data_IF_387771365299
#
_entry.id   IF_387771365299
#
_cell.length_a   1.000
_cell.length_b   1.000
_cell.length_c   1.000
_cell.angle_alpha   90.00
_cell.angle_beta   90.00
_cell.angle_gamma   90.00
#
_symmetry.space_group_name_H-M   'P 1'
#
loop_
_entity.id
_entity.type
_entity.pdbx_description
1 polymer ?
#
# COMPACT_ATOMS: atom_id res chain seq x y z
N UNK A 1 7.96 -17.66 2.13
CA UNK A 1 8.78 -17.49 0.35
C UNK A 1 9.48 -18.53 0.08
N UNK A 2 9.74 -19.08 -0.87
CA UNK A 2 10.61 -20.02 -1.39
C UNK A 2 11.90 -19.56 -2.20
N UNK A 3 13.10 -20.76 -2.40
CA UNK A 3 14.16 -19.77 -2.20
C UNK A 3 14.76 -19.60 -3.96
N UNK A 4 15.00 -18.60 -3.98
CA UNK A 4 15.17 -18.08 -5.16
C UNK A 4 15.55 -18.95 -6.37
N UNK A 5 15.39 -18.98 -7.85
CA UNK A 5 16.34 -19.16 -8.46
C UNK A 5 17.35 -18.31 -8.91
N UNK A 6 18.84 -18.86 -8.64
CA UNK A 6 19.68 -17.70 -9.61
C UNK A 6 19.88 -18.25 -10.62
N UNK A 7 20.97 -17.47 -11.89
CA UNK A 7 21.10 -17.68 -13.22
C UNK A 7 22.47 -16.69 -13.01
N UNK A 8 23.45 -17.04 -13.22
CA UNK A 8 24.65 -16.26 -12.78
C UNK A 8 25.96 -17.25 -12.49
N UNK A 9 26.91 -16.76 -12.81
CA UNK A 9 28.68 -17.36 -12.50
C UNK A 9 28.87 -17.39 -10.79
N UNK A 10 28.89 -18.03 -10.23
CA UNK A 10 30.00 -18.47 -9.35
C UNK A 10 29.66 -18.26 -8.40
N UNK A 11 29.08 -16.25 -7.56
CA UNK A 11 29.47 -16.19 -6.46
C UNK A 11 28.14 -15.49 -5.68
N UNK A 12 26.85 -15.84 -6.26
CA UNK A 12 25.37 -15.19 -5.60
C UNK A 12 24.72 -16.21 -5.13
N UNK A 13 25.25 -17.39 -4.89
CA UNK A 13 24.62 -18.54 -4.58
C UNK A 13 24.03 -18.62 -3.44
N UNK A 14 24.53 -17.79 -1.94
CA UNK A 14 23.74 -16.84 -0.61
C UNK A 14 22.74 -16.68 -0.94
N UNK A 15 22.70 -15.52 -1.85
CA UNK A 15 20.53 -15.05 -2.11
C UNK A 15 20.13 -15.70 -2.32
N UNK A 16 20.07 -17.33 -3.10
CA UNK A 16 18.74 -18.01 -2.89
C UNK A 16 18.12 -18.45 -1.31
N UNK A 17 18.72 -18.05 -0.27
CA UNK A 17 18.32 -18.44 0.97
C UNK A 17 18.24 -16.96 1.38
N UNK A 18 19.53 -15.93 1.60
CA UNK A 18 19.25 -14.47 2.08
C UNK A 18 18.21 -13.80 1.60
N UNK A 19 17.56 -14.10 0.39
CA UNK A 19 16.52 -13.01 0.33
C UNK A 19 15.38 -13.85 0.62
N UNK A 20 15.02 -15.03 1.16
CA UNK A 20 14.28 -15.59 1.48
C UNK A 20 13.70 -15.23 2.84
N UNK A 21 14.77 -15.09 4.05
CA UNK A 21 14.99 -14.20 5.30
C UNK A 21 14.62 -13.10 5.21
N UNK A 22 15.30 -11.98 4.08
CA UNK A 22 15.11 -10.65 3.98
C UNK A 22 13.66 -10.29 3.36
N UNK A 23 13.32 -11.02 2.67
CA UNK A 23 11.22 -10.77 2.12
C UNK A 23 10.56 -11.14 2.98
N UNK A 24 10.97 -12.64 3.84
CA UNK A 24 10.16 -13.31 4.85
C UNK A 24 9.96 -12.24 5.91
N UNK A 25 10.97 -11.30 6.42
CA UNK A 25 10.83 -10.40 7.28
C UNK A 25 10.57 -8.88 7.27
N UNK A 26 10.45 -8.70 5.77
CA UNK A 26 10.07 -7.77 4.95
C UNK A 26 8.23 -7.74 4.68
N UNK A 27 7.65 -8.81 4.80
CA UNK A 27 6.32 -9.55 4.35
C UNK A 27 5.86 -9.27 5.70
N UNK A 28 6.59 -10.21 6.86
CA UNK A 28 5.73 -10.74 7.95
C UNK A 28 5.12 -9.68 8.46
N UNK A 29 3.77 -9.55 8.94
CA UNK A 29 2.71 -8.91 9.54
C UNK A 29 2.09 -7.40 8.60
N UNK A 30 2.64 -7.58 7.41
CA UNK A 30 1.98 -6.42 6.07
C UNK A 30 0.72 -7.44 5.73
N UNK A 31 -0.39 -6.29 6.35
CA UNK A 31 -1.94 -6.62 5.75
C UNK A 31 -2.30 -8.07 6.45
N UNK A 32 -1.86 -8.37 7.63
CA UNK A 32 -2.49 -9.64 8.26
C UNK A 32 -1.95 -11.20 7.95
N UNK A 33 -0.15 -10.81 7.42
CA UNK A 33 -0.04 -11.72 6.66
C UNK A 33 0.99 -12.28 7.66
N UNK A 34 1.50 -13.79 8.19
CA UNK A 34 2.50 -13.96 9.03
C UNK A 34 3.34 -15.58 8.08
N UNK A 35 4.21 -14.83 7.89
CA UNK A 35 5.67 -15.59 7.16
C UNK A 35 5.84 -17.04 8.06
N UNK A 36 6.27 -18.03 7.14
CA UNK A 36 6.56 -19.24 7.62
C UNK A 36 8.32 -19.31 7.71
N UNK A 37 8.34 -19.22 9.01
CA UNK A 37 9.70 -19.80 9.24
C UNK A 37 10.62 -20.12 8.36
N UNK A 38 11.85 -19.21 7.83
CA UNK A 38 12.89 -19.32 6.44
C UNK A 38 13.54 -20.94 6.58
N UNK A 39 13.91 -21.32 7.52
CA UNK A 39 14.51 -22.53 8.33
C UNK A 39 13.69 -23.84 7.85
N UNK A 40 12.46 -23.47 7.99
CA UNK A 40 11.84 -24.63 8.02
C UNK A 40 11.00 -24.81 6.46
N UNK A 41 11.11 -23.53 5.60
CA UNK A 41 10.96 -23.60 3.93
C UNK A 41 12.00 -24.20 3.84
N UNK A 42 13.63 -24.20 4.06
CA UNK A 42 14.35 -24.29 3.19
C UNK A 42 14.36 -25.98 3.58
N UNK A 43 14.34 -26.61 4.74
CA UNK A 43 14.36 -28.15 5.38
C UNK A 43 13.24 -28.66 4.44
N UNK A 44 12.27 -28.25 4.22
CA UNK A 44 11.17 -28.98 3.88
C UNK A 44 11.38 -28.84 1.91
N UNK A 45 11.73 -27.68 1.21
CA UNK A 45 12.32 -27.63 0.15
C UNK A 45 13.49 -28.85 -0.57
N UNK A 46 14.18 -28.83 0.89
CA UNK A 46 15.43 -29.95 0.74
C UNK A 46 15.01 -31.50 0.71
N UNK A 47 13.93 -31.84 1.64
CA UNK A 47 13.27 -33.41 1.67
C UNK A 47 12.71 -33.12 0.53
N UNK A 48 12.02 -32.61 -0.64
CA UNK A 48 11.11 -32.58 -1.62
C UNK A 48 11.82 -32.50 -3.11
N UNK A 49 13.21 -32.79 -3.04
CA UNK A 49 13.96 -33.05 -4.12
C UNK A 49 14.99 -31.96 -4.47
N UNK A 50 15.32 -31.06 -3.61
CA UNK A 50 16.04 -29.98 -3.63
C UNK A 50 15.40 -28.47 -4.09
N UNK A 51 16.45 -27.53 -3.86
CA UNK A 51 16.35 -26.08 -4.41
C UNK A 51 16.75 -25.60 -5.97
N UNK A 52 16.39 -27.05 -6.79
CA UNK A 52 16.26 -26.85 -8.53
C UNK A 52 15.21 -25.71 -8.53
N UNK A 53 14.74 -25.05 -9.53
CA UNK A 53 14.13 -24.13 -9.43
C UNK A 53 13.14 -24.44 -9.21
N UNK A 54 12.06 -24.23 -8.75
CA UNK A 54 10.60 -24.48 -8.01
C UNK A 54 9.91 -24.11 -8.93
N UNK A 55 8.70 -24.60 -9.51
CA UNK A 55 7.96 -24.20 -10.45
C UNK A 55 6.60 -23.91 -9.40
N UNK A 56 5.35 -23.15 -10.18
CA UNK A 56 4.17 -22.92 -9.63
C UNK A 56 3.65 -24.18 -8.82
N UNK A 57 3.89 -25.71 -9.68
CA UNK A 57 3.28 -26.92 -8.95
C UNK A 57 3.66 -27.25 -7.91
N UNK A 58 5.38 -27.50 -7.93
CA UNK A 58 6.75 -27.59 -6.86
C UNK A 58 6.18 -26.59 -5.75
N UNK A 59 6.24 -25.27 -5.95
CA UNK A 59 6.41 -24.25 -4.84
C UNK A 59 4.71 -24.38 -4.32
N UNK A 60 3.45 -25.02 -4.95
CA UNK A 60 2.51 -24.76 -3.86
C UNK A 60 2.37 -26.21 -3.36
N UNK A 61 3.13 -27.76 -3.90
CA UNK A 61 3.25 -28.50 -2.51
C UNK A 61 3.95 -28.82 -1.64
N UNK A 62 5.03 -27.74 -1.67
CA UNK A 62 5.79 -27.07 -0.58
C UNK A 62 4.46 -26.47 0.16
N UNK A 63 3.91 -24.96 -0.41
CA UNK A 63 3.18 -23.94 0.18
C UNK A 63 2.02 -24.96 0.75
N UNK A 64 1.76 -25.63 0.70
CA UNK A 64 0.57 -26.99 1.02
C UNK A 64 0.80 -27.61 2.54
N UNK A 65 2.27 -28.39 2.13
CA UNK A 65 2.75 -29.02 3.75
C UNK A 65 3.02 -28.65 4.27
N UNK A 66 3.02 -26.85 4.16
CA UNK A 66 3.56 -25.49 5.49
C UNK A 66 2.30 -25.14 5.66
N UNK A 67 1.32 -25.48 5.11
CA UNK A 67 -0.25 -24.57 5.62
C UNK A 67 -0.18 -23.30 5.03
N UNK A 68 0.58 -22.64 3.87
CA UNK A 68 0.80 -21.55 3.64
C UNK A 68 -0.17 -21.43 2.85
N UNK A 69 -0.72 -20.29 2.64
CA UNK A 69 -2.09 -19.87 1.85
C UNK A 69 -1.75 -19.09 0.50
N UNK A 70 -0.40 -18.44 0.85
CA UNK A 70 0.63 -17.89 -0.28
C UNK A 70 1.69 -18.25 -0.77
N UNK A 71 2.62 -18.13 -1.52
CA UNK A 71 3.78 -18.64 -1.66
C UNK A 71 4.24 -17.78 -2.54
N UNK A 72 5.32 -17.42 -2.71
CA UNK A 72 6.43 -16.52 -3.81
C UNK A 72 7.33 -17.39 -4.34
N UNK A 73 7.65 -17.66 -5.11
CA UNK A 73 8.48 -17.63 -6.30
C UNK A 73 9.21 -16.41 -6.77
N UNK A 74 10.89 -16.85 -7.02
CA UNK A 74 11.32 -15.28 -7.66
C UNK A 74 12.78 -16.01 -7.98
N UNK A 75 13.20 -15.21 -9.21
CA UNK A 75 14.49 -15.75 -9.75
C UNK A 75 15.44 -14.36 -9.59
N UNK A 76 16.72 -14.51 -9.27
CA UNK A 76 17.72 -13.35 -9.65
C UNK A 76 19.02 -13.79 -10.97
N UNK A 77 18.67 -12.67 -11.72
CA UNK A 77 19.74 -12.68 -12.27
C UNK A 77 21.09 -12.01 -12.20
N UNK A 78 22.39 -12.15 -11.97
CA UNK A 78 23.26 -11.23 -11.69
C UNK A 78 24.42 -11.52 -13.23
N UNK A 79 24.64 -10.38 -13.58
CA UNK A 79 25.59 -10.15 -14.73
C UNK A 79 26.15 -8.64 -14.54
N UNK A 80 27.43 -8.98 -14.80
CA UNK A 80 28.44 -7.73 -14.40
C UNK A 80 28.31 -6.93 -14.20
N UNK A 81 28.54 -6.96 -12.44
CA UNK A 81 28.22 -6.59 -11.05
C UNK A 81 26.64 -5.81 -11.13
N UNK A 82 25.67 -5.76 -11.99
CA UNK A 82 24.03 -5.74 -12.19
C UNK A 82 23.02 -7.52 -11.11
N UNK A 83 22.17 -6.82 -10.67
CA UNK A 83 21.15 -7.77 -10.46
C UNK A 83 20.04 -7.67 -11.05
N UNK A 84 18.95 -8.23 -11.53
CA UNK A 84 17.51 -8.36 -11.69
C UNK A 84 17.05 -8.95 -10.71
N UNK A 85 15.97 -9.13 -9.73
CA UNK A 85 15.54 -9.62 -9.13
C UNK A 85 14.31 -9.72 -9.17
N UNK A 86 13.07 -10.99 -9.74
CA UNK A 86 12.09 -10.90 -9.84
C UNK A 86 11.16 -12.02 -9.45
N UNK A 87 10.05 -11.68 -8.75
CA UNK A 87 9.29 -12.35 -7.95
C UNK A 87 7.54 -12.36 -7.90
N UNK A 88 6.80 -13.23 -7.94
CA UNK A 88 5.82 -13.72 -8.38
C UNK A 88 5.07 -13.91 -7.24
N UNK A 89 4.02 -13.96 -6.63
CA UNK A 89 3.19 -14.28 -5.39
C UNK A 89 2.30 -15.00 -5.93
N UNK A 90 1.65 -16.08 -5.49
CA UNK A 90 0.77 -17.13 -5.95
C UNK A 90 -0.31 -17.02 -4.95
N UNK A 91 -1.64 -17.40 -5.57
CA UNK A 91 -2.84 -17.78 -3.97
C UNK A 91 -2.25 -19.26 -4.78
N UNK A 92 -2.50 -20.23 -3.49
CA UNK A 92 -3.23 -21.94 -3.41
C UNK A 92 -4.07 -21.91 -3.71
N UNK A 93 -5.71 -21.21 -3.97
CA UNK A 93 -6.65 -21.08 -4.20
C UNK A 93 -7.39 -20.21 -4.64
N UNK A 94 -7.96 -20.13 -5.89
CA UNK A 94 -8.99 -21.05 -6.59
C UNK A 94 -7.69 -21.81 -7.57
N UNK A 95 -8.25 -23.06 -8.59
CA UNK A 95 -7.15 -23.59 -9.31
C UNK A 95 -7.88 -23.10 -10.43
N UNK A 96 -7.05 -22.84 -11.54
CA UNK A 96 -5.18 -22.88 -11.55
C UNK A 96 -4.85 -21.70 -10.56
N UNK A 97 -3.71 -21.94 -9.58
CA UNK A 97 -3.19 -21.16 -9.16
C UNK A 97 -2.88 -19.32 -10.00
N UNK A 98 -3.76 -18.91 -9.47
CA UNK A 98 -3.64 -17.25 -10.09
C UNK A 98 -2.12 -16.69 -9.66
N UNK A 99 -1.26 -16.13 -10.68
CA UNK A 99 -0.29 -15.31 -10.32
C UNK A 99 -0.91 -13.85 -9.91
N UNK A 100 -0.60 -13.71 -8.69
CA UNK A 100 -1.70 -12.18 -7.89
C UNK A 100 -0.83 -10.93 -8.03
N UNK A 101 0.37 -10.87 -8.27
CA UNK A 101 1.53 -9.94 -9.29
C UNK A 101 2.54 -10.37 -9.42
N UNK A 102 3.47 -10.18 -10.28
CA UNK A 102 4.86 -9.61 -10.73
C UNK A 102 5.51 -8.57 -10.39
N UNK A 103 6.41 -8.87 -9.30
CA UNK A 103 7.23 -7.80 -9.48
C UNK A 103 8.79 -7.94 -9.30
N UNK A 104 9.43 -6.96 -10.41
CA UNK A 104 10.99 -6.79 -11.07
C UNK A 104 11.43 -5.50 -10.83
N UNK A 105 12.64 -5.95 -10.29
CA UNK A 105 13.78 -4.96 -9.54
C UNK A 105 15.18 -5.26 -10.10
N UNK A 106 15.84 -3.94 -11.02
CA UNK A 106 17.30 -3.91 -11.02
C UNK A 106 17.96 -2.81 -10.46
N UNK A 107 19.18 -3.12 -10.10
CA UNK A 107 20.53 -2.22 -9.93
C UNK A 107 21.65 -2.77 -9.25
N UNK A 108 22.72 -2.25 -9.15
CA UNK A 108 23.70 -2.69 -8.87
C UNK A 108 23.78 -3.84 -7.38
N UNK A 109 25.06 -4.19 -7.28
CA UNK A 109 25.29 -5.60 -6.85
C UNK A 109 25.24 -5.32 -4.97
N UNK A 110 25.83 -3.72 -4.80
CA UNK A 110 25.93 -2.98 -3.87
C UNK A 110 24.56 -2.37 -3.16
N UNK A 111 23.65 -2.41 -3.99
CA UNK A 111 22.19 -1.92 -3.29
C UNK A 111 20.94 -3.20 -3.41
N UNK A 112 21.54 -3.94 -2.96
CA UNK A 112 21.01 -5.69 -2.90
C UNK A 112 19.81 -5.47 -1.45
N UNK A 113 19.73 -4.36 -0.09
CA UNK A 113 18.69 -4.34 0.73
C UNK A 113 17.82 -3.35 -0.11
N UNK A 114 18.65 -2.29 -0.75
CA UNK A 114 16.99 -1.33 -1.28
C UNK A 114 16.51 -1.87 -2.43
N UNK A 115 17.16 -3.02 -3.37
CA UNK A 115 16.81 -3.67 -4.33
C UNK A 115 15.32 -4.41 -3.65
N UNK A 116 15.52 -5.24 -2.23
CA UNK A 116 15.19 -5.61 -1.45
C UNK A 116 14.05 -5.72 -1.14
N UNK A 117 13.88 -4.18 -0.54
CA UNK A 117 12.99 -3.45 0.01
C UNK A 117 12.07 -2.73 -0.75
N UNK A 118 12.88 -2.34 -2.38
CA UNK A 118 11.75 -1.81 -3.41
C UNK A 118 10.72 -3.12 -3.55
N UNK A 119 11.75 -4.26 -4.05
CA UNK A 119 10.77 -5.67 -3.97
C UNK A 119 9.58 -6.08 -3.10
N UNK A 120 9.97 -6.11 -2.00
CA UNK A 120 9.04 -5.64 -1.04
C UNK A 120 7.45 -5.02 -1.28
N UNK A 121 7.63 -3.71 -1.37
CA UNK A 121 6.85 -2.77 -1.51
C UNK A 121 5.86 -3.03 -2.72
N UNK A 122 6.59 -3.52 -3.82
CA UNK A 122 6.22 -3.86 -4.77
C UNK A 122 5.20 -5.05 -5.04
N UNK A 123 5.55 -5.95 -4.18
CA UNK A 123 4.72 -7.39 -3.92
C UNK A 123 3.53 -6.53 -2.80
N UNK A 124 3.51 -6.26 -2.23
CA UNK A 124 2.63 -5.51 -1.10
C UNK A 124 1.73 -4.69 -1.73
N UNK A 125 2.00 -3.83 -3.04
CA UNK A 125 0.89 -3.00 -3.60
C UNK A 125 0.03 -3.66 -4.35
N UNK A 126 0.88 -4.77 -5.17
CA UNK A 126 0.38 -5.55 -6.02
C UNK A 126 -0.78 -6.62 -5.53
N UNK A 127 -0.80 -6.74 -4.08
CA UNK A 127 -1.50 -7.86 -3.59
C UNK A 127 -2.45 -6.40 -2.92
N UNK A 128 -2.56 -5.65 -2.75
CA UNK A 128 -3.96 -4.74 -2.34
C UNK A 128 -4.56 -5.01 -3.26
N UNK A 129 -6.26 -5.08 -3.36
CA UNK A 129 -7.44 -5.15 -3.94
C UNK A 129 -8.03 -4.39 -3.85
N UNK A 130 -8.95 -3.36 -4.94
CA UNK A 130 -9.88 -2.82 -4.92
C UNK A 130 -9.15 -1.63 -5.25
N UNK A 131 -10.08 -0.55 -4.89
CA UNK A 131 -9.54 0.95 -4.73
C UNK A 131 -8.45 1.58 -4.02
N UNK A 132 -8.31 0.24 -3.01
CA UNK A 132 -7.05 0.86 -1.87
C UNK A 132 -5.64 0.26 -2.89
N UNK A 133 -5.62 -0.39 -3.86
CA UNK A 133 -4.29 -0.79 -5.40
C UNK A 133 -3.85 0.95 -5.44
N UNK A 134 -4.34 1.90 -5.96
CA UNK A 134 -4.32 2.98 -5.93
C UNK A 134 -3.55 3.81 -5.38
N UNK A 135 -4.36 4.09 -4.21
CA UNK A 135 -3.64 4.87 -2.78
C UNK A 135 -2.35 3.94 -2.96
N UNK A 136 -1.82 2.62 -2.41
CA UNK A 136 -0.72 1.73 -2.16
C UNK A 136 0.33 1.77 -3.30
N UNK A 137 -0.58 2.12 -4.27
CA UNK A 137 0.87 2.51 -5.71
C UNK A 137 1.30 3.71 -5.16
N UNK A 138 0.37 4.64 -4.79
CA UNK A 138 0.89 6.16 -4.75
C UNK A 138 1.65 6.04 -3.25
N UNK A 139 1.55 5.27 -2.59
CA UNK A 139 2.42 4.87 -1.02
C UNK A 139 3.62 4.39 -1.30
N UNK A 140 3.92 3.38 -1.89
CA UNK A 140 5.09 2.76 -2.31
C UNK A 140 5.93 3.74 -3.06
N UNK A 141 5.41 4.66 -4.19
CA UNK A 141 6.62 5.42 -4.45
C UNK A 141 6.79 6.63 -3.93
N UNK A 142 6.31 6.98 -2.63
CA UNK A 142 6.16 8.22 -1.83
C UNK A 142 7.31 7.93 -0.30
N UNK A 143 7.23 6.58 0.24
CA UNK A 143 8.28 6.37 1.43
C UNK A 143 9.35 4.87 0.53
N UNK A 144 10.25 4.94 1.04
CA UNK A 144 11.67 4.13 1.34
C UNK A 144 11.56 3.07 1.80
N UNK A 145 10.32 3.29 3.15
CA UNK A 145 10.52 2.49 4.44
C UNK A 145 9.25 1.40 4.50
N UNK A 146 9.42 0.01 3.75
CA UNK A 146 8.93 -0.99 4.11
C UNK A 146 7.89 -1.23 5.34
N UNK A 147 8.70 -0.66 6.64
CA UNK A 147 8.10 -0.73 7.78
C UNK A 147 6.67 0.38 7.82
N UNK A 148 7.41 1.57 7.00
CA UNK A 148 6.66 2.73 7.34
C UNK A 148 5.24 2.16 6.18
N UNK A 149 5.18 2.12 5.12
CA UNK A 149 4.37 1.31 4.24
C UNK A 149 3.85 -0.06 5.01
N UNK A 150 3.69 -0.48 5.46
CA UNK A 150 3.19 -1.25 6.07
C UNK A 150 2.42 -0.88 7.15
N UNK A 151 2.52 0.00 7.94
CA UNK A 151 2.06 1.06 8.88
C UNK A 151 0.80 1.59 8.12
N UNK A 152 1.38 2.01 7.26
CA UNK A 152 -0.06 2.96 6.28
C UNK A 152 -0.90 1.78 5.62
N UNK A 153 -0.62 1.07 5.89
CA UNK A 153 -1.86 0.23 4.73
C UNK A 153 -2.25 -0.54 5.96
N UNK A 154 -1.77 -0.93 6.78
CA UNK A 154 -2.77 -1.14 8.08
C UNK A 154 -3.98 0.16 8.50
N UNK A 155 -3.04 0.80 8.96
CA UNK A 155 -4.02 2.33 9.02
C UNK A 155 -5.09 2.65 8.09
N UNK A 156 -4.87 2.57 6.84
CA UNK A 156 -5.79 2.20 6.17
C UNK A 156 -7.00 1.19 6.07
N UNK A 157 -6.78 0.18 6.31
CA UNK A 157 -7.51 -0.63 7.25
C UNK A 157 -8.40 -0.44 7.92
N UNK A 158 -7.68 -0.02 8.90
CA UNK A 158 -8.55 0.60 10.21
C UNK A 158 -9.50 1.60 10.12
N UNK A 159 -8.85 2.44 9.13
CA UNK A 159 -9.67 3.93 8.65
C UNK A 159 -10.97 3.39 7.68
N UNK A 160 -10.95 2.06 7.29
CA UNK A 160 -11.79 2.03 6.35
C UNK A 160 -12.99 1.49 7.40
N UNK A 161 -12.26 0.18 8.40
CA UNK A 161 -13.55 -0.14 9.29
C UNK A 161 -14.12 0.32 10.12
N UNK A 162 -14.10 1.51 10.18
CA UNK A 162 -15.28 2.95 10.32
C UNK A 162 -14.72 3.35 11.75
N UNK A 163 -16.43 3.85 12.31
CA UNK A 163 -16.28 5.20 13.13
C UNK A 163 -15.18 3.87 15.22
N UNK A 164 -15.48 3.00 15.24
CA UNK A 164 -14.64 2.31 15.86
C UNK A 164 -13.27 2.36 15.87
N UNK A 165 -12.44 2.29 14.80
CA UNK A 165 -11.11 2.14 14.92
C UNK A 165 -10.44 3.21 13.98
N UNK A 166 -11.23 4.67 14.14
CA UNK A 166 -10.52 5.81 13.45
C UNK A 166 -9.55 5.86 14.40
N UNK A 167 -9.17 5.70 15.90
CA UNK A 167 -8.04 6.29 17.03
C UNK A 167 -7.10 5.06 16.32
N UNK A 168 -7.46 4.13 16.14
CA UNK A 168 -6.54 2.75 15.53
C UNK A 168 -5.45 2.95 14.07
N UNK A 169 -6.42 3.73 13.05
CA UNK A 169 -6.12 4.49 12.26
C UNK A 169 -4.64 5.73 12.43
N UNK A 170 -5.35 6.68 13.00
CA UNK A 170 -4.59 7.58 13.82
C UNK A 170 -3.32 7.21 14.17
N UNK A 171 -3.25 6.41 15.24
CA UNK A 171 -1.95 5.82 15.81
C UNK A 171 -1.18 5.14 14.49
N UNK A 172 -2.00 4.20 13.74
CA UNK A 172 -0.84 3.60 12.52
C UNK A 172 -0.10 4.78 11.61
N UNK A 173 -1.04 5.27 10.68
CA UNK A 173 -0.71 6.46 10.73
C UNK A 173 0.64 7.54 11.19
N UNK A 174 0.37 7.51 12.49
CA UNK A 174 1.91 8.46 13.61
C UNK A 174 2.46 7.45 13.38
N UNK A 175 3.04 5.98 12.94
CA UNK A 175 3.54 5.08 13.38
C UNK A 175 4.40 5.01 11.84
N UNK A 176 3.70 5.47 10.78
CA UNK A 176 4.33 5.11 9.47
C UNK A 176 5.09 6.96 9.61
N UNK A 177 4.70 8.06 9.13
CA UNK A 177 5.25 8.94 9.99
C UNK A 177 6.42 9.30 10.90
N UNK A 178 6.02 8.22 11.59
CA UNK A 178 7.70 8.40 12.49
C UNK A 178 8.31 7.41 12.09
N UNK A 179 8.51 6.20 11.44
CA UNK A 179 9.25 5.11 10.36
C UNK A 179 9.76 5.48 8.73
N UNK A 180 8.74 6.61 8.85
CA UNK A 180 9.68 7.65 7.48
C UNK A 180 8.88 9.28 7.56
N UNK A 181 9.79 10.13 8.15
CA UNK A 181 9.43 11.12 8.18
C UNK A 181 9.24 12.19 7.10
N UNK A 182 9.34 11.88 6.08
CA UNK A 182 9.49 11.91 4.45
C UNK A 182 8.35 11.32 3.61
N UNK A 183 7.41 11.00 4.11
CA UNK A 183 5.90 9.59 4.02
C UNK A 183 5.17 10.90 3.69
N UNK A 184 4.98 11.93 2.25
CA UNK A 184 4.21 12.79 2.18
C UNK A 184 2.48 12.69 2.51
N UNK A 185 2.68 11.31 1.82
CA UNK A 185 1.09 10.53 1.77
C UNK A 185 0.64 10.33 2.84
N UNK A 186 1.46 10.16 3.57
CA UNK A 186 0.74 9.07 5.36
C UNK A 186 0.74 10.71 6.19
N UNK A 187 1.77 11.36 5.94
CA UNK A 187 0.91 12.69 6.69
C UNK A 187 -0.32 13.62 6.25
N UNK A 188 -0.84 13.23 4.85
CA UNK A 188 -1.99 13.78 4.49
C UNK A 188 -3.35 12.65 5.28
N UNK A 189 -3.09 11.39 4.81
CA UNK A 189 -3.84 10.37 5.48
C UNK A 189 -3.94 10.54 7.32
N UNK A 190 -3.14 10.83 7.87
CA UNK A 190 -2.97 10.98 8.83
C UNK A 190 -4.30 12.36 9.68
N UNK A 191 -4.17 13.49 9.10
CA UNK A 191 -4.95 14.64 8.58
C UNK A 191 -6.05 13.96 8.44
N UNK A 192 -6.76 13.25 7.43
CA UNK A 192 -7.74 12.68 7.35
C UNK A 192 -8.31 12.14 8.57
N UNK A 193 -7.87 10.99 9.02
CA UNK A 193 -8.45 10.20 9.81
C UNK A 193 -8.41 10.97 11.13
N UNK A 194 -7.45 12.06 11.48
CA UNK A 194 -7.64 12.72 12.57
C UNK A 194 -8.80 13.25 12.49
N UNK A 195 -8.73 14.08 11.48
CA UNK A 195 -10.20 14.68 11.37
C UNK A 195 -11.53 13.79 11.96
N UNK A 196 -11.56 12.69 11.28
CA UNK A 196 -12.98 12.12 11.48
C UNK A 196 -12.86 11.31 13.10
N UNK A 197 -11.64 11.28 13.16
CA UNK A 197 -11.42 10.89 14.80
C UNK A 197 -11.77 11.94 15.79
N UNK A 198 -12.06 12.76 15.44
CA UNK A 198 -11.88 14.45 15.64
C UNK A 198 -10.81 14.85 16.66
N UNK A 199 -10.02 14.41 16.46
CA UNK A 199 -8.25 14.68 16.74
C UNK A 199 -8.02 16.42 16.16
N UNK A 200 -8.16 17.36 16.31
CA UNK A 200 -8.31 18.17 15.54
C UNK A 200 -6.82 18.82 16.15
N UNK A 201 -6.40 18.34 17.03
CA UNK A 201 -4.41 19.19 17.66
C UNK A 201 -3.59 18.42 16.65
N UNK A 202 -4.20 17.28 15.66
CA UNK A 202 -3.71 16.83 14.47
C UNK A 202 -3.37 16.87 13.47
N UNK A 203 -4.35 17.23 13.03
CA UNK A 203 -5.02 17.82 11.78
C UNK A 203 -4.24 19.02 11.01
N UNK A 204 -4.11 20.03 11.62
CA UNK A 204 -3.45 21.41 11.47
C UNK A 204 -1.87 20.61 10.85
N UNK A 205 -1.06 20.33 12.10
CA UNK A 205 0.30 19.87 11.59
C UNK A 205 0.66 19.02 10.82
N UNK A 206 0.00 18.19 10.79
CA UNK A 206 -0.36 16.97 9.80
C UNK A 206 -0.15 17.50 8.22
N UNK A 207 -1.09 18.10 8.05
CA UNK A 207 -1.57 18.85 6.68
C UNK A 207 -0.48 19.34 6.01
N UNK A 208 0.17 20.39 7.48
CA UNK A 208 1.29 21.68 7.42
C UNK A 208 2.65 20.82 6.81
N UNK A 209 3.08 19.47 7.31
CA UNK A 209 4.25 18.70 7.18
C UNK A 209 4.03 17.77 5.75
N UNK A 210 2.70 17.36 5.31
CA UNK A 210 2.07 16.97 3.60
C UNK A 210 2.67 18.13 2.67
N UNK A 211 2.36 19.28 2.98
CA UNK A 211 2.11 20.46 2.33
C UNK A 211 3.85 20.51 2.04
N UNK A 212 4.16 20.95 2.78
CA UNK A 212 6.08 20.56 2.71
C UNK A 212 6.79 20.12 2.07
N UNK A 213 6.17 18.71 2.05
CA UNK A 213 6.79 17.49 1.03
C UNK A 213 5.83 17.00 -0.33
N UNK A 214 4.75 18.37 -0.36
CA UNK A 214 4.45 17.69 -1.69
C UNK A 214 4.86 17.98 -3.12
N UNK A 215 5.92 18.14 -2.96
CA UNK A 215 6.76 17.71 -4.55
C UNK A 215 7.20 16.38 -4.21
N UNK A 216 7.34 15.33 -3.42
CA UNK A 216 7.37 13.94 -3.85
C UNK A 216 5.28 13.67 -3.89
N UNK A 217 4.40 13.99 -3.73
CA UNK A 217 3.56 13.61 -4.26
C UNK A 217 3.22 13.71 -5.66
N UNK A 218 2.50 12.75 -6.59
CA UNK A 218 1.98 12.86 -7.52
C UNK A 218 1.47 13.87 -7.47
N UNK A 219 0.91 14.41 -8.80
CA UNK A 219 -0.28 15.38 -9.14
C UNK A 219 -1.22 15.52 -8.48
N UNK A 220 -1.90 14.45 -8.89
CA UNK A 220 -3.38 13.87 -8.21
C UNK A 220 -3.40 14.30 -6.43
N UNK A 221 -2.25 13.42 -5.76
CA UNK A 221 -2.70 13.47 -4.37
C UNK A 221 -1.95 15.01 -4.22
N UNK A 222 -0.96 15.35 -4.65
CA UNK A 222 -0.59 16.93 -4.56
C UNK A 222 -2.41 17.50 -4.42
N UNK A 223 -2.97 17.87 -5.12
CA UNK A 223 -4.31 18.58 -5.60
C UNK A 223 -5.12 18.18 -4.71
N UNK A 224 -5.28 16.58 -4.02
CA UNK A 224 -6.19 16.23 -2.89
C UNK A 224 -5.50 16.79 -1.64
N UNK A 225 -4.36 17.28 -1.23
CA UNK A 225 -3.93 17.95 -0.36
C UNK A 225 -4.48 19.39 -0.27
N UNK A 226 -4.39 19.76 -0.99
CA UNK A 226 -4.38 21.18 -1.38
C UNK A 226 -6.07 21.51 -1.23
N UNK A 227 -6.72 20.50 -1.74
CA UNK A 227 -8.59 20.95 -1.71
C UNK A 227 -8.68 20.65 -0.40
N UNK A 228 -8.29 19.43 0.41
CA UNK A 228 -8.78 19.02 2.00
C UNK A 228 -8.30 20.16 2.84
N UNK A 229 -7.02 20.69 2.41
CA UNK A 229 -6.58 22.36 2.94
C UNK A 229 -7.68 23.43 3.17
N UNK A 230 -7.92 23.41 1.88
CA UNK A 230 -8.92 24.41 1.23
C UNK A 230 -10.11 24.57 2.28
N UNK A 231 -10.57 23.25 2.31
CA UNK A 231 -11.77 22.57 3.01
C UNK A 231 -11.65 22.73 4.36
N UNK A 232 -10.24 22.35 4.86
CA UNK A 232 -10.46 22.70 6.09
C UNK A 232 -10.40 24.06 7.08
N UNK A 233 -9.95 25.12 6.59
CA UNK A 233 -9.88 26.29 6.40
C UNK A 233 -10.82 27.45 6.17
N UNK A 234 -12.54 26.71 5.52
CA UNK A 234 -13.36 27.01 5.06
C UNK A 234 -13.15 27.69 3.35
N UNK A 235 -12.18 27.54 3.20
CA UNK A 235 -11.81 28.29 1.43
C UNK A 235 -13.11 26.79 0.65
N UNK A 236 -14.12 27.21 1.00
CA UNK A 236 -15.04 25.82 0.37
C UNK A 236 -15.38 25.79 -1.33
N UNK A 237 -15.20 27.34 -1.57
CA UNK A 237 -15.42 27.24 -3.53
C UNK A 237 -13.96 26.81 -4.04
N UNK A 238 -12.92 27.16 -2.94
CA UNK A 238 -11.27 26.71 -3.60
C UNK A 238 -11.58 24.98 -3.83
N UNK A 239 -12.16 24.51 -2.25
CA UNK A 239 -12.17 23.12 -2.11
C UNK A 239 -12.83 22.48 -3.40
N UNK A 240 -14.13 23.09 -3.36
CA UNK A 240 -15.07 22.23 -4.79
C UNK A 240 -14.36 22.37 -5.95
N UNK A 241 -13.65 23.30 -6.42
CA UNK A 241 -13.67 23.31 -7.62
C UNK A 241 -11.73 22.27 -7.78
N UNK A 242 -11.52 22.05 -6.72
CA UNK A 242 -10.09 21.19 -6.87
C UNK A 242 -10.75 20.46 -7.24
N UNK A 243 -11.26 19.57 -6.32
CA UNK A 243 -12.36 17.86 -6.32
C UNK A 243 -12.82 17.80 -7.65
N UNK A 244 -13.57 18.72 -8.17
CA UNK A 244 -14.21 19.20 -9.64
C UNK A 244 -13.16 18.48 -10.73
N UNK A 245 -11.86 19.21 -10.53
CA UNK A 245 -11.16 19.35 -11.84
C UNK A 245 -10.37 17.94 -11.27
N UNK A 246 -9.61 17.23 -10.02
CA UNK A 246 -9.26 15.99 -9.83
C UNK A 246 -10.87 15.17 -10.81
N UNK A 247 -11.94 14.99 -10.21
CA UNK A 247 -13.15 14.19 -11.00
C UNK A 247 -13.14 14.48 -12.46
N UNK A 248 -12.43 15.49 -13.13
CA UNK A 248 -12.13 15.44 -14.40
C UNK A 248 -11.18 14.66 -15.29
N UNK A 249 -10.32 14.82 -14.37
CA UNK A 249 -8.86 14.41 -15.02
C UNK A 249 -8.84 12.57 -14.55
N UNK A 250 -9.75 12.27 -13.07
CA UNK A 250 -9.70 11.16 -12.29
C UNK A 250 -11.22 10.87 -12.32
N UNK A 251 -12.25 10.44 -13.37
CA UNK A 251 -13.73 10.33 -13.22
C UNK A 251 -13.53 9.18 -12.29
N UNK A 252 -13.13 8.18 -11.73
CA UNK A 252 -12.98 6.84 -11.03
C UNK A 252 -13.01 7.18 -9.38
N UNK A 253 -12.22 8.43 -9.38
CA UNK A 253 -11.81 8.88 -8.18
C UNK A 253 -12.45 8.87 -7.04
N UNK A 254 -13.07 7.62 -6.04
CA UNK A 254 -13.66 7.37 -5.17
C UNK A 254 -13.27 8.81 -4.15
N UNK A 255 -12.35 8.78 -3.78
CA UNK A 255 -11.49 9.82 -2.30
C UNK A 255 -12.36 11.29 -3.22
N UNK A 256 -11.98 11.82 -3.97
CA UNK A 256 -12.35 13.06 -4.60
C UNK A 256 -13.91 13.47 -4.64
N UNK A 257 -14.15 12.25 -5.05
CA UNK A 257 -15.76 12.48 -5.04
C UNK A 257 -16.39 12.27 -3.96
N UNK A 258 -15.81 11.79 -2.52
CA UNK A 258 -16.79 11.29 -1.49
C UNK A 258 -15.97 12.46 -0.52
N UNK A 259 -14.59 13.48 -0.61
CA UNK A 259 -14.21 14.55 -0.25
C UNK A 259 -14.93 15.77 -0.85
N UNK A 260 -15.76 15.89 -2.13
CA UNK A 260 -16.41 16.82 -2.66
C UNK A 260 -17.37 16.55 -2.48
N UNK A 261 -17.99 15.51 -1.62
CA UNK A 261 -19.62 15.27 -1.38
C UNK A 261 -19.68 15.84 0.30
N UNK A 262 -18.33 15.88 1.28
CA UNK A 262 -18.16 16.37 2.46
C UNK A 262 -18.30 17.94 2.33
N UNK A 263 -17.15 18.85 1.47
CA UNK A 263 -17.49 19.89 1.08
C UNK A 263 -18.77 20.66 0.89
N UNK A 264 -19.77 20.00 -0.07
CA UNK A 264 -21.13 20.47 -0.27
C UNK A 264 -22.12 20.04 0.98
N UNK A 265 -21.77 19.22 1.68
CA UNK A 265 -22.44 19.06 2.67
C UNK A 265 -22.37 19.78 3.91
N UNK A 266 -21.08 20.15 4.06
CA UNK A 266 -20.83 20.95 5.29
C UNK A 266 -20.89 22.66 4.50
N UNK A 267 -20.84 22.97 3.76
CA UNK A 267 -20.67 24.58 3.30
C UNK A 267 -22.22 24.74 2.32
N UNK A 268 -22.51 23.51 1.77
CA UNK A 268 -23.94 24.46 0.77
C UNK A 268 -24.75 25.59 1.69
N UNK A 269 -25.35 25.04 2.90
CA UNK A 269 -25.94 25.83 3.40
C UNK A 269 -25.76 27.05 3.96
N UNK A 270 -24.32 27.55 4.25
CA UNK A 270 -24.03 29.03 4.35
C UNK A 270 -23.81 29.37 2.71
N UNK A 271 -24.31 28.94 1.68
CA UNK A 271 -23.87 29.29 0.44
C UNK A 271 -25.08 29.07 -0.57
N UNK A 272 -26.19 29.06 0.09
CA UNK A 272 -27.60 28.77 -0.16
C UNK A 272 -27.67 27.92 -1.26
N UNK A 273 -27.17 26.46 -1.35
CA UNK A 273 -27.59 25.64 -1.54
C UNK A 273 -28.00 24.45 -1.15
N UNK A 274 -28.69 23.39 -1.54
CA UNK A 274 -29.22 22.16 -0.43
C UNK A 274 -27.59 21.34 -0.30
N UNK A 275 -27.97 20.37 1.13
CA UNK A 275 -27.13 19.71 1.39
C UNK A 275 -27.88 18.47 0.13
N UNK A 276 -28.48 18.46 0.08
CA UNK A 276 -29.01 16.74 -0.94
C UNK A 276 -28.16 16.73 -2.01
N UNK A 277 -27.34 17.85 -2.65
CA UNK A 277 -26.50 17.81 -3.55
C UNK A 277 -25.20 17.04 -2.68
N UNK A 278 -24.58 16.81 -1.93
CA UNK A 278 -23.80 15.57 -1.42
C UNK A 278 -24.34 14.71 -1.44
N UNK A 279 -25.75 14.08 -1.25
CA UNK A 279 -26.15 12.47 -0.89
C UNK A 279 -26.02 11.50 -2.39
N UNK A 280 -25.96 12.58 -3.66
CA UNK A 280 -25.68 11.75 -4.75
C UNK A 280 -24.37 11.50 -5.22
N UNK A 281 -22.98 12.06 -4.28
CA UNK A 281 -21.76 11.77 -4.45
C UNK A 281 -21.52 10.54 -3.35
N UNK A 282 -22.45 10.67 -2.04
CA UNK A 282 -22.25 9.79 -1.42
C UNK A 282 -22.87 8.78 -1.63
N UNK A 283 -24.13 8.51 -2.38
CA UNK A 283 -24.65 7.54 -2.67
C UNK A 283 -23.68 7.09 -4.10
N UNK A 284 -23.37 7.78 -5.03
CA UNK A 284 -22.60 6.81 -5.93
C UNK A 284 -21.15 6.61 -5.25
N UNK A 285 -20.32 6.89 -4.75
CA UNK A 285 -19.08 6.23 -3.71
C UNK A 285 -19.67 5.03 -2.98
N UNK A 286 -20.65 4.98 -2.30
CA UNK A 286 -21.01 3.81 -1.33
C UNK A 286 -21.81 2.65 -2.98
N UNK A 287 -22.46 2.73 -4.10
CA UNK A 287 -22.62 2.33 -5.15
C UNK A 287 -21.29 1.45 -5.60
N UNK A 288 -20.31 1.98 -5.82
CA UNK A 288 -19.13 1.47 -5.96
C UNK A 288 -18.00 0.76 -4.73
N UNK A 289 -17.88 1.19 -3.18
CA UNK A 289 -17.41 0.52 -2.39
C UNK A 289 -18.14 0.64 -1.76
N UNK A 290 -19.12 -0.43 -1.10
CA UNK A 290 -19.71 -0.17 0.60
C UNK A 290 -19.12 -0.12 1.52
N UNK A 291 -18.49 -0.07 1.81
CA UNK A 291 -17.36 -0.01 2.67
C UNK A 291 -16.58 1.00 3.23
N UNK A 292 -16.74 1.74 1.74
CA UNK A 292 -16.21 3.55 2.13
C UNK A 292 -16.62 4.16 3.27
N UNK A 293 -15.40 3.99 4.21
CA UNK A 293 -15.91 5.20 5.45
C UNK A 293 -17.35 4.91 5.95
N UNK A 294 -17.90 3.61 6.02
CA UNK A 294 -19.16 3.02 7.33
C UNK A 294 -18.55 2.93 8.31
N UNK A 295 -19.72 3.70 9.33
CA UNK A 295 -21.48 3.61 9.12
C UNK A 295 -21.89 4.82 9.31
N UNK A 296 -22.77 5.13 8.85
CA UNK A 296 -24.01 6.10 8.77
C UNK A 296 -25.34 5.69 10.02
#
# INVERSE_FOLDING_TARGET
MLPFAIRGTGSFAYLAEGLVDLLSRNLDGAEGLRSVDPGTVLTTVVRSGGAAALDAEGGRAVARRLGAGLYVLGSVLAAGGRLRIQAVLYDQEPLPSAAIPQASVEGDTSDLFELVDRLSRDLLVGRSRGVSTRLAQTAAVTTHSVSALKAYLAAERELRAGQDHFDSAVAGFQSAVALDTSFALAYYRLAVAAGWARRLGIVGPAVERALRLAARLGERDRRLLQAYDAFRRGAADAAERQYRTILQDHPDDLEAEFQLANVLYHYNAPRGRPRAEARELFDRVLSVDPEFLCPI
#
